data_IF_471081689731
#
_entry.id   IF_471081689731
#
_cell.length_a   1.000
_cell.length_b   1.000
_cell.length_c   1.000
_cell.angle_alpha   90.00
_cell.angle_beta   90.00
_cell.angle_gamma   90.00
#
_symmetry.space_group_name_H-M   'P 1'
#
loop_
_entity.id
_entity.type
_entity.pdbx_description
1 polymer ?
#
# COMPACT_ATOMS: atom_id res chain seq x y z
N UNK A 1 -24.55 -40.30 -8.85
CA UNK A 1 -23.99 -39.38 -9.30
C UNK A 1 -24.45 -38.13 -9.36
N UNK A 2 -25.52 -37.55 -9.46
CA UNK A 2 -26.49 -36.51 -9.10
C UNK A 2 -25.36 -35.45 -8.30
N UNK A 3 -24.72 -36.03 -6.61
CA UNK A 3 -23.94 -35.39 -6.13
C UNK A 3 -22.66 -35.07 -6.70
N UNK A 4 -22.06 -35.73 -7.98
CA UNK A 4 -20.69 -35.50 -7.74
C UNK A 4 -20.96 -34.44 -8.57
N UNK A 5 -22.03 -34.18 -9.60
CA UNK A 5 -21.99 -32.65 -10.55
C UNK A 5 -22.14 -31.29 -9.79
N UNK A 6 -23.39 -31.82 -8.72
CA UNK A 6 -23.68 -30.31 -7.93
C UNK A 6 -21.72 -29.67 -6.84
N UNK A 7 -20.84 -31.22 -6.44
CA UNK A 7 -19.27 -30.60 -5.83
C UNK A 7 -18.70 -30.02 -7.46
N UNK A 8 -18.81 -30.27 -8.13
CA UNK A 8 -17.98 -29.52 -9.67
C UNK A 8 -18.48 -28.43 -9.56
N UNK A 9 -20.13 -28.16 -9.46
CA UNK A 9 -20.60 -26.51 -9.95
C UNK A 9 -19.90 -25.97 -8.40
N UNK A 10 -20.01 -26.23 -7.19
CA UNK A 10 -19.74 -25.29 -6.01
C UNK A 10 -18.29 -25.27 -6.51
N UNK A 11 -17.49 -25.57 -6.48
CA UNK A 11 -16.28 -25.46 -7.17
C UNK A 11 -15.72 -24.59 -8.07
N UNK A 12 -16.60 -24.39 -9.33
CA UNK A 12 -16.71 -23.59 -10.50
C UNK A 12 -16.97 -22.33 -9.63
N UNK A 13 -18.02 -22.46 -9.10
CA UNK A 13 -18.30 -20.97 -8.17
C UNK A 13 -17.11 -20.26 -7.32
N UNK A 14 -16.63 -21.28 -6.63
CA UNK A 14 -15.79 -20.59 -5.76
C UNK A 14 -14.36 -19.99 -6.60
N UNK A 15 -14.06 -20.63 -7.70
CA UNK A 15 -13.09 -19.85 -8.64
C UNK A 15 -13.33 -19.08 -8.98
N UNK A 16 -14.78 -19.12 -9.37
CA UNK A 16 -15.00 -17.87 -10.53
C UNK A 16 -15.18 -16.86 -9.44
N UNK A 17 -15.28 -16.66 -7.96
CA UNK A 17 -15.82 -15.58 -7.09
C UNK A 17 -14.03 -15.10 -6.64
N UNK A 18 -13.23 -16.03 -6.42
CA UNK A 18 -11.54 -16.19 -6.32
C UNK A 18 -11.11 -14.95 -7.16
N UNK A 19 -11.50 -15.42 -8.49
CA UNK A 19 -10.84 -14.78 -9.72
C UNK A 19 -11.14 -13.21 -9.86
N UNK A 20 -12.64 -13.38 -9.75
CA UNK A 20 -13.42 -11.77 -9.13
C UNK A 20 -12.91 -10.70 -8.40
N UNK A 21 -12.49 -11.42 -7.34
CA UNK A 21 -12.15 -10.96 -5.93
C UNK A 21 -11.01 -9.89 -6.37
N UNK A 22 -10.15 -10.85 -7.00
CA UNK A 22 -8.43 -10.30 -8.11
C UNK A 22 -8.55 -9.51 -8.44
N UNK A 23 -9.58 -9.02 -9.38
CA UNK A 23 -10.06 -8.02 -10.15
C UNK A 23 -10.47 -6.64 -9.70
N UNK A 24 -9.67 -5.64 -10.25
CA UNK A 24 -9.94 -4.28 -9.38
C UNK A 24 -8.91 -4.07 -7.93
N UNK A 25 -8.19 -5.08 -7.62
CA UNK A 25 -7.64 -4.45 -6.41
C UNK A 25 -6.59 -3.66 -6.79
N UNK A 26 -6.03 -3.30 -5.45
CA UNK A 26 -4.81 -2.31 -5.65
C UNK A 26 -4.42 -3.33 -4.72
N UNK A 27 -2.85 -3.57 -5.31
CA UNK A 27 -1.25 -4.21 -4.21
C UNK A 27 -0.42 -3.29 -3.93
N UNK A 28 -0.10 -3.19 -2.46
CA UNK A 28 0.99 -1.88 -2.24
C UNK A 28 1.88 -2.83 -1.52
N UNK A 29 3.46 -2.15 -1.85
CA UNK A 29 4.58 -2.85 -1.19
C UNK A 29 5.59 -1.64 -0.78
N UNK A 30 6.46 -1.67 -0.09
CA UNK A 30 7.95 -1.00 0.21
C UNK A 30 8.48 -1.50 -1.25
N UNK A 31 8.80 -0.18 -2.14
CA UNK A 31 10.14 -0.53 -3.14
C UNK A 31 11.32 -0.84 -2.65
N UNK A 32 11.72 -2.33 -3.87
CA UNK A 32 13.12 -2.37 -3.99
C UNK A 32 14.01 -1.42 -3.59
N UNK A 33 15.05 -1.68 -2.55
CA UNK A 33 16.29 -0.72 -2.45
C UNK A 33 15.80 0.07 -1.03
N UNK A 34 15.07 -0.32 -0.52
CA UNK A 34 14.74 0.49 0.74
C UNK A 34 14.92 -0.68 2.00
N UNK A 35 15.82 -0.25 3.12
CA UNK A 35 16.42 -0.85 4.01
C UNK A 35 14.95 -0.76 5.09
N UNK A 36 14.15 -1.77 4.88
CA UNK A 36 13.03 -2.43 5.55
C UNK A 36 12.89 -3.79 6.47
N UNK A 37 12.95 -4.09 7.10
CA UNK A 37 12.66 -5.16 7.72
C UNK A 37 11.20 -6.08 7.52
N UNK A 38 11.09 -6.70 6.24
CA UNK A 38 9.62 -7.63 6.43
C UNK A 38 9.33 -8.33 7.66
N UNK A 39 8.38 -8.19 8.26
CA UNK A 39 8.08 -9.44 9.71
C UNK A 39 6.71 -9.85 9.43
N UNK A 40 6.47 -11.00 9.86
CA UNK A 40 4.64 -10.79 10.77
C UNK A 40 3.99 -9.76 10.79
N UNK A 41 3.21 -9.26 10.46
CA UNK A 41 1.86 -8.00 10.44
C UNK A 41 2.68 -6.96 9.90
N UNK A 42 3.65 -7.02 9.26
CA UNK A 42 4.26 -5.71 8.81
C UNK A 42 5.45 -5.67 8.29
N UNK A 43 5.95 -4.36 8.72
CA UNK A 43 7.53 -4.13 8.14
C UNK A 43 8.07 -3.36 9.55
N UNK A 44 9.08 -3.03 9.85
CA UNK A 44 9.64 -2.94 11.19
C UNK A 44 10.82 -1.74 9.79
N UNK A 45 11.17 -0.92 10.28
CA UNK A 45 12.03 0.89 9.50
C UNK A 45 12.48 1.00 11.08
N UNK A 46 13.65 1.02 10.60
CA UNK A 46 14.61 1.84 11.73
C UNK A 46 15.02 3.39 11.32
N UNK A 47 14.81 4.04 12.10
CA UNK A 47 14.22 6.14 11.78
C UNK A 47 15.63 6.09 12.16
N UNK A 48 16.10 7.34 11.82
CA UNK A 48 17.64 7.63 11.65
C UNK A 48 17.10 8.77 13.14
N UNK A 49 18.32 9.43 13.88
CA UNK A 49 17.84 9.72 14.83
C UNK A 49 18.05 11.49 14.88
N UNK A 50 18.44 11.83 13.38
CA UNK A 50 18.50 13.15 13.37
C UNK A 50 17.79 13.87 11.76
N UNK A 51 17.34 12.92 11.15
CA UNK A 51 17.21 13.13 10.20
C UNK A 51 15.63 12.69 9.65
N UNK A 52 14.53 12.63 8.12
CA UNK A 52 13.58 12.18 8.31
C UNK A 52 14.05 11.09 7.31
N UNK A 53 13.41 10.09 7.72
CA UNK A 53 13.71 8.37 6.69
C UNK A 53 12.57 8.40 5.73
N UNK A 54 13.07 8.10 4.47
CA UNK A 54 12.33 8.33 3.40
C UNK A 54 12.31 7.17 2.86
N UNK A 55 10.66 6.33 2.66
CA UNK A 55 10.30 5.20 2.46
C UNK A 55 9.73 4.89 0.75
N UNK A 56 10.35 4.56 -0.30
CA UNK A 56 9.19 4.57 -1.60
C UNK A 56 8.48 3.38 -1.67
N UNK A 57 6.98 4.02 -1.63
CA UNK A 57 6.10 2.72 -1.59
C UNK A 57 5.57 2.60 -2.94
N UNK A 58 4.99 1.35 -3.53
CA UNK A 58 4.49 0.82 -4.81
C UNK A 58 3.82 0.55 -5.13
N UNK A 59 2.59 0.86 -5.67
CA UNK A 59 1.23 0.14 -5.80
C UNK A 59 1.02 -0.61 -7.21
N UNK A 60 0.05 -1.47 -7.21
CA UNK A 60 -0.51 -2.03 -8.76
C UNK A 60 -1.31 -2.03 -8.85
N UNK A 61 -2.16 -1.45 -9.61
CA UNK A 61 -3.53 -1.51 -10.21
C UNK A 61 -3.89 -2.77 -11.14
N UNK A 62 -5.08 -3.35 -11.18
CA UNK A 62 -5.16 -4.02 -12.77
C UNK A 62 -5.22 -2.99 -14.02
N UNK A 63 -5.80 -1.86 -14.25
CA UNK A 63 -5.50 -1.52 -15.24
C UNK A 63 -4.04 -0.62 -15.76
N UNK A 64 -3.73 -1.25 -16.66
CA UNK A 64 -2.54 -0.89 -16.87
C UNK A 64 -2.45 0.39 -17.88
N UNK A 65 -3.11 0.65 -18.92
CA UNK A 65 -3.82 1.92 -19.72
C UNK A 65 -4.28 3.37 -18.66
N UNK A 66 -3.75 4.27 -19.15
CA UNK A 66 -4.07 5.45 -18.70
C UNK A 66 -3.84 5.93 -16.87
N UNK A 67 -3.44 6.65 -17.02
CA UNK A 67 -3.36 7.68 -15.52
C UNK A 67 -5.12 7.18 -14.37
N UNK A 68 -4.53 6.63 -13.88
CA UNK A 68 -5.59 6.36 -12.60
C UNK A 68 -5.07 6.71 -10.96
N UNK A 69 -6.19 7.76 -10.52
CA UNK A 69 -6.14 8.35 -8.96
C UNK A 69 -6.04 7.47 -8.05
N UNK A 70 -4.84 7.37 -7.65
CA UNK A 70 -4.80 6.72 -6.05
C UNK A 70 -4.12 7.48 -5.07
N UNK A 71 -5.29 7.32 -3.74
CA UNK A 71 -5.09 8.09 -2.56
C UNK A 71 -4.16 7.60 -1.59
N UNK A 72 -3.63 7.63 -0.91
CA UNK A 72 -2.62 7.46 0.36
C UNK A 72 -2.90 8.02 1.48
N UNK A 73 -3.52 7.63 2.68
CA UNK A 73 -3.51 7.75 3.83
C UNK A 73 -2.83 7.17 5.25
N UNK A 74 -2.52 7.80 6.50
CA UNK A 74 -2.07 6.98 7.03
C UNK A 74 -2.26 7.53 8.41
N UNK A 75 -2.54 6.48 9.50
CA UNK A 75 -3.37 6.44 10.54
C UNK A 75 -2.72 7.64 11.52
N UNK A 76 -1.61 8.76 11.57
CA UNK A 76 -0.93 9.19 12.27
C UNK A 76 -0.84 10.41 11.62
N UNK A 77 -1.06 11.13 12.06
CA UNK A 77 -0.19 12.81 10.94
C UNK A 77 1.34 12.84 10.62
N UNK A 78 1.54 12.18 9.79
CA UNK A 78 2.33 12.30 9.41
C UNK A 78 2.52 13.60 7.47
N UNK A 79 3.84 13.09 7.33
CA UNK A 79 4.10 14.12 6.38
C UNK A 79 4.67 12.76 4.75
N UNK A 80 3.50 13.49 3.85
CA UNK A 80 3.86 12.55 2.83
C UNK A 80 4.59 13.56 1.90
N UNK A 81 5.18 12.66 1.36
CA UNK A 81 5.78 13.52 -0.10
C UNK A 81 5.87 12.61 -1.27
N UNK A 82 5.15 13.16 -2.74
CA UNK A 82 5.34 12.22 -3.92
C UNK A 82 6.29 12.60 -4.51
N UNK A 83 7.19 12.22 -4.04
CA UNK A 83 8.60 11.80 -4.62
C UNK A 83 9.37 13.38 -4.60
N UNK A 84 9.12 13.72 -4.13
CA UNK A 84 10.06 15.24 -3.44
C UNK A 84 9.78 14.93 -1.70
N UNK A 85 10.67 15.48 -0.81
CA UNK A 85 10.78 15.75 0.22
C UNK A 85 10.53 17.76 0.67
N UNK A 86 9.40 17.19 1.84
CA UNK A 86 9.20 18.58 2.04
C UNK A 86 9.59 19.09 3.61
N UNK A 87 9.70 20.31 3.89
CA UNK A 87 9.99 20.48 5.38
C UNK A 87 8.91 20.85 5.98
N UNK A 88 7.75 20.44 5.53
CA UNK A 88 6.46 20.86 6.06
C UNK A 88 5.60 19.32 6.65
N UNK A 89 5.11 19.59 8.12
CA UNK A 89 4.09 18.85 8.63
C UNK A 89 2.94 18.87 8.53
N UNK A 90 2.72 18.36 7.01
CA UNK A 90 0.89 18.47 6.96
C UNK A 90 0.61 17.11 6.39
N UNK A 91 -0.50 16.57 7.10
CA UNK A 91 -1.58 15.45 6.94
C UNK A 91 -2.05 15.81 5.24
N UNK A 92 -1.13 15.67 4.48
CA UNK A 92 -1.48 15.55 3.39
C UNK A 92 -2.50 14.23 3.00
N UNK A 93 -3.61 13.92 2.36
CA UNK A 93 -3.76 12.92 1.60
C UNK A 93 -3.22 12.89 0.48
N UNK A 94 -2.02 12.29 0.08
CA UNK A 94 -1.36 12.10 -1.05
C UNK A 94 -2.02 11.99 -1.89
N UNK A 95 -2.06 12.20 -3.15
CA UNK A 95 -2.92 11.81 -4.40
C UNK A 95 -1.32 11.09 -5.70
N UNK A 96 -1.59 10.07 -5.98
CA UNK A 96 -0.72 9.68 -6.88
C UNK A 96 -1.31 9.21 -8.03
N UNK A 97 -0.81 9.63 -9.31
CA UNK A 97 -1.19 9.14 -10.74
C UNK A 97 -0.32 7.71 -11.00
N UNK A 98 -1.21 6.54 -11.99
CA UNK A 98 -0.93 5.07 -12.28
C UNK A 98 0.28 5.64 -13.40
N UNK A 99 0.94 4.90 -13.93
CA UNK A 99 1.80 4.88 -15.24
C UNK A 99 1.70 3.21 -15.45
N UNK A 100 0.91 2.64 -16.41
CA UNK A 100 1.35 1.37 -16.53
C UNK A 100 0.88 0.57 -15.64
N UNK A 101 -0.30 0.64 -14.70
CA UNK A 101 -0.43 0.15 -13.67
C UNK A 101 0.45 0.04 -12.34
N UNK A 102 1.13 1.00 -12.12
CA UNK A 102 2.06 1.33 -11.57
C UNK A 102 1.97 2.75 -10.63
N UNK A 103 1.81 3.09 -9.27
CA UNK A 103 1.53 3.72 -8.53
C UNK A 103 2.49 4.07 -7.26
N UNK A 104 3.63 5.62 -7.00
CA UNK A 104 4.24 5.56 -6.15
C UNK A 104 3.95 7.08 -5.33
N UNK A 105 4.48 6.57 -3.90
CA UNK A 105 4.56 7.94 -3.09
C UNK A 105 6.02 7.43 -2.44
N UNK A 106 6.05 8.56 -1.58
CA UNK A 106 6.88 8.81 -0.72
C UNK A 106 6.28 8.52 0.84
N UNK A 107 6.94 7.80 1.72
CA UNK A 107 6.45 7.54 3.07
C UNK A 107 7.52 8.25 4.21
N UNK A 108 7.32 9.32 4.69
CA UNK A 108 8.69 10.18 5.39
C UNK A 108 8.45 10.21 6.79
N UNK A 109 8.54 9.14 7.83
CA UNK A 109 8.38 9.70 8.98
C UNK A 109 10.05 10.02 9.38
N UNK A 110 9.08 10.93 10.84
CA UNK A 110 10.46 11.35 11.51
C UNK A 110 11.14 10.86 12.37
N UNK A 111 12.03 11.26 12.87
CA UNK A 111 12.86 10.54 14.35
C UNK A 111 11.87 10.87 15.44
N UNK A 112 11.34 11.78 15.85
CA UNK A 112 9.84 11.88 16.91
C UNK A 112 8.69 10.50 16.90
N UNK A 113 8.53 10.24 15.78
CA UNK A 113 7.85 8.71 15.60
C UNK A 113 8.35 7.56 16.33
N UNK A 114 9.46 7.09 16.63
CA UNK A 114 10.12 6.31 17.15
C UNK A 114 9.23 5.76 17.97
N UNK A 115 8.88 4.61 17.57
CA UNK A 115 8.24 3.38 18.62
C UNK A 115 6.56 3.38 18.19
N UNK A 116 6.07 4.47 17.42
CA UNK A 116 4.82 4.15 17.14
C UNK A 116 5.12 3.00 16.20
N UNK A 117 3.29 2.74 15.66
CA UNK A 117 3.29 1.64 14.74
C UNK A 117 1.93 2.32 13.78
N UNK A 118 2.15 2.80 12.41
CA UNK A 118 1.39 3.40 11.60
C UNK A 118 1.22 2.65 10.50
N UNK A 119 -0.16 2.52 10.02
CA UNK A 119 -0.61 2.16 9.05
C UNK A 119 -0.93 3.01 8.09
N UNK A 120 -0.33 2.16 6.51
CA UNK A 120 -1.07 3.41 4.98
C UNK A 120 -1.82 2.56 4.40
N UNK A 121 -2.56 3.51 3.94
CA UNK A 121 -3.59 3.08 3.48
C UNK A 121 -3.72 3.58 2.21
N UNK A 122 -4.08 2.47 1.03
CA UNK A 122 -3.84 2.99 -0.54
C UNK A 122 -5.41 2.97 -0.91
N UNK A 123 -6.08 3.67 -1.87
CA UNK A 123 -7.58 3.87 -1.97
C UNK A 123 -7.11 3.87 -3.90
N UNK A 124 -8.13 2.75 -4.04
CA UNK A 124 -7.89 3.11 -5.81
C UNK A 124 -9.46 2.68 -6.20
N UNK A 125 -10.32 3.68 -6.34
CA UNK A 125 -12.51 3.68 -6.38
C UNK A 125 -12.45 3.03 -5.04
N UNK A 126 -13.28 1.87 -4.92
CA UNK A 126 -13.96 1.33 -4.23
C UNK A 126 -12.55 0.05 -3.13
N UNK A 127 -11.81 -0.01 -3.77
CA UNK A 127 -10.58 -1.11 -3.43
C UNK A 127 -9.56 -0.58 -2.58
N UNK A 128 -9.24 -1.02 -1.42
CA UNK A 128 -7.98 -0.61 -0.63
C UNK A 128 -7.18 -1.61 -0.42
N UNK A 129 -5.89 -1.27 0.11
CA UNK A 129 -5.03 -1.80 0.61
C UNK A 129 -4.17 -1.14 1.94
N UNK A 130 -3.62 -2.10 2.56
CA UNK A 130 -3.00 -1.71 3.83
C UNK A 130 -1.66 -2.00 4.19
N UNK A 131 -0.75 -1.10 4.47
CA UNK A 131 0.34 -1.80 5.00
C UNK A 131 1.04 -0.94 6.53
N UNK A 132 1.71 -1.82 7.48
CA UNK A 132 1.83 -2.04 8.61
C UNK A 132 3.37 -1.32 8.61
N UNK A 133 3.79 0.11 9.13
CA UNK A 133 5.32 0.10 9.65
C UNK A 133 5.54 0.18 11.61
N UNK A 134 5.93 -0.60 12.22
CA UNK A 134 6.72 -0.08 13.21
C UNK A 134 8.27 0.12 12.82
N UNK A 135 7.75 1.49 13.99
CA UNK A 135 8.35 2.70 13.89
C UNK A 135 9.66 2.54 15.19
N UNK A 136 10.95 1.83 14.48
CA UNK A 136 12.05 2.10 15.79
C UNK A 136 12.76 3.03 15.72
#
# INVERSE_FOLDING_TARGET
MKDYKMKNIKWLLLSVLFISSLFGQIDIKVSDGYKVNKGIGGYSVRLNNSSQTLIRLEGTIPEKSGYHRVTWKTTNKFYWSNGTATDEFKVVNPVSYSKNGKVYTMFGPLPEMKGKTVVVTATYGDYTDTITFKLK
#
